data_IF_653880127322
#
_entry.id   IF_653880127322
#
_cell.length_a   1.000
_cell.length_b   1.000
_cell.length_c   1.000
_cell.angle_alpha   90.00
_cell.angle_beta   90.00
_cell.angle_gamma   90.00
#
_symmetry.space_group_name_H-M   'P 1'
#
loop_
_entity.id
_entity.type
_entity.pdbx_description
1 polymer ?
#
# COMPACT_ATOMS: atom_id res chain seq x y z
N UNK A 1 -17.32 -0.25 27.46
CA UNK A 1 -16.51 -1.37 27.52
C UNK A 1 -16.52 -2.10 26.09
N UNK A 2 -15.02 -2.31 25.28
CA UNK A 2 -15.22 -3.26 24.39
C UNK A 2 -15.14 -4.31 24.59
N UNK A 3 -15.71 -5.18 24.23
CA UNK A 3 -15.62 -6.59 24.47
C UNK A 3 -14.43 -7.45 23.85
N UNK A 4 -13.47 -8.36 24.89
CA UNK A 4 -12.18 -9.46 24.60
C UNK A 4 -12.10 -9.29 23.50
N UNK A 5 -13.25 -10.05 22.97
CA UNK A 5 -13.32 -10.66 21.45
C UNK A 5 -13.31 -9.51 20.22
N UNK A 6 -14.09 -8.17 20.56
CA UNK A 6 -13.51 -7.13 19.83
C UNK A 6 -12.41 -6.19 19.65
N UNK A 7 -11.70 -5.94 21.09
CA UNK A 7 -10.18 -5.73 20.82
C UNK A 7 -9.12 -6.79 20.08
N UNK A 8 -9.17 -7.84 20.56
CA UNK A 8 -8.79 -8.89 19.89
C UNK A 8 -8.70 -8.95 18.24
N UNK A 9 -10.04 -8.75 17.90
CA UNK A 9 -10.28 -8.82 16.15
C UNK A 9 -9.77 -7.27 15.92
N UNK A 10 -9.63 -6.18 16.45
CA UNK A 10 -9.10 -4.79 15.88
C UNK A 10 -7.66 -5.19 15.80
N UNK A 11 -7.23 -5.59 16.71
CA UNK A 11 -5.99 -6.10 16.84
C UNK A 11 -5.13 -6.82 15.69
N UNK A 12 -6.07 -8.03 15.27
CA UNK A 12 -5.59 -8.87 14.06
C UNK A 12 -5.85 -8.14 12.76
N UNK A 13 -6.83 -7.16 12.68
CA UNK A 13 -7.33 -6.22 11.65
C UNK A 13 -6.19 -5.21 11.75
N UNK A 14 -5.68 -4.43 12.31
CA UNK A 14 -4.70 -3.41 12.54
C UNK A 14 -2.84 -4.55 12.07
N UNK A 15 -2.85 -5.34 12.86
CA UNK A 15 -1.52 -6.22 12.00
C UNK A 15 -1.61 -6.77 10.45
N UNK A 16 -3.09 -7.40 10.10
CA UNK A 16 -2.92 -7.80 9.26
C UNK A 16 -2.95 -6.31 7.70
N UNK A 17 -2.97 -5.43 8.39
CA UNK A 17 -2.65 -3.82 7.52
C UNK A 17 -0.84 -3.68 7.38
N UNK A 18 -0.58 -3.57 8.45
CA UNK A 18 0.73 -3.04 8.44
C UNK A 18 1.55 -4.46 7.73
N UNK A 19 1.57 -5.90 8.10
CA UNK A 19 1.63 -6.58 7.10
C UNK A 19 1.43 -7.02 5.34
N UNK A 20 0.58 -6.55 4.87
CA UNK A 20 0.23 -6.15 3.87
C UNK A 20 1.13 -5.18 3.03
N UNK A 21 1.16 -4.32 4.28
CA UNK A 21 1.95 -2.72 3.45
C UNK A 21 3.25 -3.09 3.51
N UNK A 22 4.23 -4.13 4.37
CA UNK A 22 5.63 -4.31 4.49
C UNK A 22 5.75 -5.24 3.34
N UNK A 23 4.82 -6.48 2.76
CA UNK A 23 5.11 -7.12 1.92
C UNK A 23 5.05 -6.39 0.54
N UNK A 24 3.62 -5.41 0.67
CA UNK A 24 4.13 -4.36 -0.32
C UNK A 24 5.09 -3.89 -1.27
N UNK A 25 5.91 -3.28 0.27
CA UNK A 25 6.87 -2.43 0.15
C UNK A 25 8.54 -3.38 0.08
N UNK A 26 7.96 -4.27 0.14
CA UNK A 26 9.34 -5.20 -0.21
C UNK A 26 8.87 -6.00 -1.40
N UNK A 27 7.96 -5.79 -1.98
CA UNK A 27 7.85 -7.04 -3.21
C UNK A 27 8.27 -6.03 -4.43
N UNK A 28 8.80 -6.20 -5.47
CA UNK A 28 8.96 -5.26 -6.93
C UNK A 28 7.30 -5.62 -7.69
N UNK A 29 6.38 -5.01 -7.95
CA UNK A 29 5.21 -4.60 -7.87
C UNK A 29 5.30 -5.18 -9.94
N UNK A 30 6.42 -4.87 -11.05
CA UNK A 30 6.72 -5.41 -11.71
C UNK A 30 7.09 -6.64 -12.34
N UNK A 31 7.33 -7.60 -11.06
CA UNK A 31 7.72 -8.88 -11.27
C UNK A 31 6.59 -9.75 -9.95
N UNK A 32 5.64 -9.17 -9.84
CA UNK A 32 4.63 -9.78 -9.00
C UNK A 32 3.78 -10.59 -10.21
N UNK A 33 3.12 -11.85 -9.33
CA UNK A 33 2.34 -12.56 -10.21
C UNK A 33 0.39 -11.55 -10.42
N UNK A 34 -0.13 -11.40 -11.30
CA UNK A 34 -1.22 -10.65 -11.39
C UNK A 34 -2.56 -11.15 -10.26
N UNK A 35 -2.79 -12.33 -9.48
CA UNK A 35 -3.60 -12.52 -8.81
C UNK A 35 -2.78 -12.27 -6.77
N UNK A 36 -1.40 -11.82 -6.61
CA UNK A 36 -1.30 -11.46 -5.71
C UNK A 36 -0.82 -9.74 -5.87
N UNK A 37 -1.04 -9.44 -7.19
CA UNK A 37 -1.20 -7.86 -7.23
C UNK A 37 -2.96 -7.56 -6.83
N UNK A 38 -3.35 -8.59 -7.25
CA UNK A 38 -4.78 -8.11 -6.94
C UNK A 38 -4.93 -7.78 -5.90
N UNK A 39 -4.78 -8.84 -4.97
CA UNK A 39 -4.46 -8.44 -3.83
C UNK A 39 -3.89 -7.70 -2.52
N UNK A 40 -3.39 -7.22 -3.02
CA UNK A 40 -2.34 -6.59 -2.38
C UNK A 40 -2.58 -4.33 -2.74
N UNK A 41 -2.86 -4.31 -3.68
CA UNK A 41 -2.95 -3.03 -4.40
C UNK A 41 -4.63 -3.10 -4.75
N UNK A 42 -5.75 -4.27 -5.06
CA UNK A 42 -6.81 -4.07 -5.10
C UNK A 42 -7.50 -2.88 -6.11
N UNK A 43 -6.41 -2.69 -7.22
CA UNK A 43 -6.87 -2.17 -8.87
C UNK A 43 -6.16 -3.04 -9.82
N UNK A 44 -6.52 -2.92 -11.01
CA UNK A 44 -6.25 -3.42 -12.10
C UNK A 44 -4.92 -3.23 -12.16
N UNK A 45 -4.13 -4.45 -12.96
CA UNK A 45 -2.60 -4.61 -12.51
C UNK A 45 -2.81 -3.09 -14.12
N UNK A 46 -3.16 -3.16 -15.07
CA UNK A 46 -2.78 -1.66 -16.28
C UNK A 46 -3.07 -0.26 -15.03
N UNK A 47 -4.28 -0.23 -14.42
CA UNK A 47 -4.06 1.51 -13.52
C UNK A 47 -2.88 1.67 -12.78
N UNK A 48 -2.73 0.10 -12.21
CA UNK A 48 -1.60 0.43 -10.65
C UNK A 48 -0.15 0.39 -11.32
N UNK A 49 0.29 -0.02 -12.82
CA UNK A 49 1.44 -0.09 -13.43
C UNK A 49 1.40 1.42 -13.95
N UNK A 50 0.42 1.78 -14.24
CA UNK A 50 0.60 2.97 -15.11
C UNK A 50 0.67 4.49 -13.68
N UNK A 51 0.17 4.03 -12.43
CA UNK A 51 0.58 4.74 -11.54
C UNK A 51 1.86 4.63 -10.90
N UNK A 52 2.37 3.59 -10.97
CA UNK A 52 3.65 3.08 -10.75
C UNK A 52 4.81 3.94 -11.30
N UNK A 53 4.76 3.87 -13.10
CA UNK A 53 5.17 4.41 -14.03
C UNK A 53 5.36 6.13 -13.53
N UNK A 54 4.25 6.58 -13.54
CA UNK A 54 3.80 7.69 -13.20
C UNK A 54 4.97 8.13 -11.69
N UNK A 55 4.76 7.54 -10.07
CA UNK A 55 5.35 7.58 -9.63
C UNK A 55 6.64 7.09 -9.69
N UNK A 56 7.55 6.54 -11.04
CA UNK A 56 8.97 5.60 -10.91
C UNK A 56 9.76 7.30 -11.27
N UNK A 57 9.32 8.44 -11.89
CA UNK A 57 9.90 9.41 -12.16
C UNK A 57 10.01 9.86 -10.66
N UNK A 58 9.36 9.87 -9.89
CA UNK A 58 9.77 10.39 -8.66
C UNK A 58 10.04 9.91 -7.00
N UNK A 59 10.00 8.29 -7.85
CA UNK A 59 11.08 7.29 -7.01
C UNK A 59 12.58 7.54 -7.22
N UNK A 60 12.69 7.77 -8.53
CA UNK A 60 14.20 7.37 -8.97
C UNK A 60 15.42 8.54 -8.35
N UNK A 61 14.65 9.96 -7.62
CA UNK A 61 15.78 10.46 -6.94
C UNK A 61 15.94 9.92 -5.35
N UNK A 62 16.80 9.48 -4.63
CA UNK A 62 17.22 8.94 -3.60
C UNK A 62 17.41 10.31 -2.43
N UNK A 63 16.35 11.76 -3.11
CA UNK A 63 15.95 12.66 -2.05
C UNK A 63 14.63 12.30 -2.19
N UNK A 64 14.02 11.61 -0.90
CA UNK A 64 12.89 12.10 -0.58
C UNK A 64 12.19 13.81 -0.97
N UNK A 65 11.20 14.11 -1.85
CA UNK A 65 11.26 15.13 -2.37
C UNK A 65 10.25 15.91 -1.18
N UNK A 66 10.59 16.49 -0.31
CA UNK A 66 9.58 17.16 0.84
C UNK A 66 8.37 17.59 0.77
N UNK A 67 7.77 17.67 -0.81
CA UNK A 67 7.41 18.78 -1.12
C UNK A 67 5.60 17.85 -1.86
N UNK A 68 5.78 16.58 -1.68
CA UNK A 68 4.48 15.54 -1.64
C UNK A 68 3.36 15.62 -0.05
N UNK A 69 2.72 16.24 -0.08
CA UNK A 69 1.73 16.72 0.64
C UNK A 69 1.13 15.31 1.05
N UNK A 70 1.17 14.46 2.23
CA UNK A 70 1.10 12.99 2.28
C UNK A 70 -0.56 13.26 3.28
N UNK A 71 -1.31 14.42 2.71
CA UNK A 71 -2.61 14.48 3.00
C UNK A 71 -3.60 14.56 2.06
N UNK A 72 -4.25 13.89 1.59
CA UNK A 72 -5.67 13.79 0.71
C UNK A 72 -6.41 14.61 2.27
N UNK A 73 -6.94 15.41 2.02
CA UNK A 73 -7.81 16.00 2.60
C UNK A 73 -9.21 15.41 2.19
N UNK A 74 -9.92 14.97 2.52
CA UNK A 74 -11.34 15.08 1.97
C UNK A 74 -12.23 15.92 2.43
N UNK A 75 -12.57 17.10 2.22
CA UNK A 75 -13.07 17.63 2.07
C UNK A 75 -14.97 16.93 2.03
#
# INVERSE_FOLDING_TARGET
MLSLAALEYHRNKVYMKITRQRLRDALDPFDMPDERFREMYRLPRCLALEFLRILSDHISDNNLCPDVPLTISVE
#
